data_IF_212170496285
#
_entry.id   IF_212170496285
#
_cell.length_a   1.000
_cell.length_b   1.000
_cell.length_c   1.000
_cell.angle_alpha   90.00
_cell.angle_beta   90.00
_cell.angle_gamma   90.00
#
_symmetry.space_group_name_H-M   'P 1'
#
loop_
_entity.id
_entity.type
_entity.pdbx_description
1 polymer ?
#
# COMPACT_ATOMS: atom_id res chain seq x y z
N UNK A 1 -18.00 -16.54 -1.39
CA UNK A 1 -17.92 -15.68 -0.41
C UNK A 1 -19.39 -15.81 0.26
N UNK A 2 -18.92 -16.63 1.56
CA UNK A 2 -19.91 -17.00 2.81
C UNK A 2 -19.23 -16.64 4.05
N UNK A 3 -20.02 -15.30 4.42
CA UNK A 3 -19.28 -14.80 5.80
C UNK A 3 -20.38 -15.55 6.78
N UNK A 4 -19.39 -16.08 7.55
CA UNK A 4 -19.70 -17.00 8.79
C UNK A 4 -19.09 -16.02 9.98
N UNK A 5 -19.49 -15.03 9.99
CA UNK A 5 -19.37 -14.58 10.72
C UNK A 5 -19.27 -14.87 12.57
N UNK A 6 -18.22 -15.40 13.30
CA UNK A 6 -18.33 -15.90 14.41
C UNK A 6 -17.76 -14.62 15.50
N UNK A 7 -18.74 -14.35 16.44
CA UNK A 7 -18.51 -13.29 17.20
C UNK A 7 -18.35 -13.68 18.42
N UNK A 8 -16.78 -13.21 18.86
CA UNK A 8 -16.12 -12.22 19.88
C UNK A 8 -15.85 -13.41 20.63
N UNK A 9 -14.97 -12.49 21.65
CA UNK A 9 -14.29 -12.81 22.72
C UNK A 9 -12.89 -14.06 23.29
N UNK A 10 -11.80 -13.77 22.90
CA UNK A 10 -10.80 -14.55 23.52
C UNK A 10 -9.42 -13.35 23.65
N UNK A 11 -9.95 -12.32 25.62
CA UNK A 11 -8.62 -11.88 25.33
C UNK A 11 -7.33 -13.23 25.91
N UNK A 12 -6.46 -13.65 25.20
CA UNK A 12 -5.06 -14.18 25.17
C UNK A 12 -4.05 -13.30 26.11
N UNK A 13 -4.17 -13.65 27.13
CA UNK A 13 -3.06 -13.06 28.04
C UNK A 13 -1.47 -13.80 27.40
N UNK A 14 -1.05 -13.17 26.75
CA UNK A 14 0.30 -13.69 26.39
C UNK A 14 1.42 -13.75 27.88
N UNK A 15 1.89 -14.47 27.61
CA UNK A 15 3.19 -14.71 28.81
C UNK A 15 4.16 -14.20 27.86
N UNK A 16 5.22 -13.09 28.45
CA UNK A 16 6.01 -12.41 27.59
C UNK A 16 7.38 -13.13 27.62
N UNK A 17 7.66 -14.67 27.94
CA UNK A 17 9.12 -15.64 27.91
C UNK A 17 8.96 -16.02 26.20
N UNK A 18 8.52 -16.05 25.63
CA UNK A 18 9.02 -16.54 24.53
C UNK A 18 9.43 -15.30 22.73
N UNK A 19 9.76 -13.99 23.46
CA UNK A 19 10.31 -13.19 22.29
C UNK A 19 11.81 -13.00 22.48
N UNK A 20 12.76 -13.88 23.00
CA UNK A 20 14.09 -13.54 23.27
C UNK A 20 14.81 -14.54 22.76
N UNK A 21 14.68 -15.08 21.79
CA UNK A 21 15.41 -15.82 20.91
C UNK A 21 16.25 -15.56 20.13
N UNK A 22 15.75 -14.26 19.05
CA UNK A 22 16.20 -13.91 17.86
C UNK A 22 17.21 -13.39 17.88
N UNK A 23 18.21 -13.30 17.34
CA UNK A 23 19.57 -12.78 17.57
C UNK A 23 19.45 -10.93 17.19
N UNK A 24 19.87 -10.56 18.78
CA UNK A 24 19.79 -8.91 18.73
C UNK A 24 20.26 -7.94 17.21
N UNK A 25 21.34 -8.70 16.47
CA UNK A 25 21.08 -7.82 15.12
C UNK A 25 20.21 -8.14 14.27
N UNK A 26 19.22 -8.56 14.24
CA UNK A 26 17.63 -8.70 13.53
C UNK A 26 17.07 -6.93 13.76
N UNK A 27 17.06 -6.86 15.16
CA UNK A 27 15.97 -6.10 15.59
C UNK A 27 16.77 -4.75 15.49
N UNK A 28 17.41 -4.16 14.28
CA UNK A 28 17.32 -2.55 13.74
C UNK A 28 15.75 -1.93 13.53
N UNK A 29 15.49 -0.92 14.13
CA UNK A 29 14.84 -0.88 13.43
C UNK A 29 14.53 -0.51 12.12
N UNK A 30 13.84 -0.87 11.22
CA UNK A 30 12.99 -0.73 9.75
C UNK A 30 12.66 0.56 9.39
N UNK A 31 12.58 1.42 8.45
CA UNK A 31 11.95 2.28 8.28
C UNK A 31 11.98 1.82 6.41
N UNK A 32 10.41 2.06 6.71
CA UNK A 32 9.53 1.58 5.13
C UNK A 32 9.45 2.99 4.36
N UNK A 33 9.20 3.00 3.10
CA UNK A 33 9.37 3.65 2.47
C UNK A 33 10.82 4.54 2.07
N UNK A 34 10.86 5.57 3.06
CA UNK A 34 11.80 6.58 3.32
C UNK A 34 12.17 6.64 4.72
N UNK A 35 13.08 7.24 4.91
CA UNK A 35 14.16 8.23 6.02
C UNK A 35 13.16 9.05 6.44
N UNK A 36 13.36 9.51 7.74
CA UNK A 36 12.90 11.24 8.44
C UNK A 36 13.70 11.76 7.45
N UNK A 37 14.99 11.73 7.22
CA UNK A 37 15.93 13.28 6.47
C UNK A 37 15.07 13.76 5.55
N UNK A 38 14.76 12.60 4.60
CA UNK A 38 13.90 12.48 3.18
C UNK A 38 12.47 13.83 3.90
N UNK A 39 11.79 12.72 4.63
CA UNK A 39 10.56 13.90 5.02
C UNK A 39 10.28 15.21 6.09
N UNK A 40 11.67 15.50 6.56
CA UNK A 40 11.92 16.27 7.72
C UNK A 40 11.60 17.64 7.31
N UNK A 41 11.87 17.81 6.08
CA UNK A 41 10.87 19.39 5.71
C UNK A 41 10.11 19.21 4.92
N UNK A 42 9.05 18.32 5.20
CA UNK A 42 7.31 17.65 4.96
C UNK A 42 6.75 18.01 6.33
N UNK A 43 7.70 17.18 7.30
CA UNK A 43 7.08 17.18 9.09
C UNK A 43 7.24 18.56 9.49
N UNK A 44 7.68 19.70 9.19
CA UNK A 44 8.09 20.36 9.66
C UNK A 44 6.40 21.78 9.86
N UNK A 45 6.36 21.85 11.21
CA UNK A 45 4.86 22.52 12.02
C UNK A 45 4.72 23.83 10.89
N UNK A 46 5.96 24.20 10.87
CA UNK A 46 5.94 25.65 9.74
C UNK A 46 5.56 25.23 8.42
N UNK A 47 6.09 24.33 7.87
CA UNK A 47 5.56 23.69 6.28
C UNK A 47 3.69 23.45 6.50
N UNK A 48 3.54 23.09 7.66
CA UNK A 48 2.32 22.03 7.48
C UNK A 48 1.18 22.96 7.78
N UNK A 49 1.67 24.45 8.72
CA UNK A 49 0.38 25.44 8.95
C UNK A 49 0.54 27.07 8.48
N UNK A 50 2.16 27.27 8.76
CA UNK A 50 2.48 28.69 8.45
C UNK A 50 1.93 29.39 7.01
N UNK A 51 1.68 28.22 6.17
CA UNK A 51 1.48 28.68 4.25
C UNK A 51 0.72 29.50 4.06
N UNK A 52 -0.50 29.45 5.17
CA UNK A 52 -1.98 30.08 4.81
C UNK A 52 -1.91 31.64 5.62
N UNK A 53 -1.31 31.63 6.05
CA UNK A 53 -1.29 33.11 6.93
C UNK A 53 -0.91 34.10 5.55
N UNK A 54 0.08 34.02 4.88
CA UNK A 54 0.74 34.90 3.99
C UNK A 54 -0.16 35.24 2.49
N UNK A 55 -1.07 34.25 2.71
CA UNK A 55 -2.16 34.33 1.09
C UNK A 55 -3.37 35.60 1.39
N UNK A 56 -3.38 35.68 2.73
CA UNK A 56 -4.42 37.08 2.98
C UNK A 56 -3.97 38.46 1.83
N UNK A 57 -4.66 39.13 1.56
CA UNK A 57 -4.52 40.06 -0.03
C UNK A 57 -4.09 41.32 1.10
N UNK A 58 -3.14 42.10 0.49
CA UNK A 58 -1.90 42.82 1.59
C UNK A 58 -2.70 44.18 1.64
N UNK A 59 -4.22 44.19 1.75
CA UNK A 59 -5.20 45.13 2.09
C UNK A 59 -5.81 45.66 3.35
N UNK A 60 -5.32 44.78 4.05
CA UNK A 60 -6.10 45.27 5.51
C UNK A 60 -5.06 45.91 6.69
N UNK A 61 -5.41 47.01 6.56
CA UNK A 61 -4.73 47.94 7.92
C UNK A 61 -4.72 47.82 9.37
N UNK A 62 -5.44 46.45 9.69
CA UNK A 62 -5.83 46.25 11.44
C UNK A 62 -4.39 45.96 11.79
N UNK A 63 -4.22 47.06 12.46
CA UNK A 63 -2.75 46.40 13.52
C UNK A 63 -2.44 45.20 13.95
N UNK A 64 -1.04 45.09 13.61
CA UNK A 64 -0.92 43.55 14.40
C UNK A 64 -0.89 43.26 15.75
N UNK A 65 -1.90 42.33 15.84
CA UNK A 65 -2.22 41.96 17.35
C UNK A 65 -0.70 41.08 17.51
N UNK A 66 0.18 41.23 18.91
CA UNK A 66 1.32 40.90 19.32
C UNK A 66 1.04 39.74 19.58
N UNK A 67 2.14 38.98 18.68
CA UNK A 67 2.47 37.39 18.07
C UNK A 67 1.91 36.76 19.67
N UNK A 68 1.16 35.75 19.73
CA UNK A 68 1.08 34.84 21.15
C UNK A 68 2.63 34.18 21.63
N UNK A 69 2.92 34.82 22.57
CA UNK A 69 3.93 34.35 23.34
C UNK A 69 4.94 33.03 23.20
N UNK A 70 3.40 31.82 22.79
CA UNK A 70 4.59 30.79 22.09
C UNK A 70 3.02 29.75 21.52
N UNK A 71 3.70 29.32 20.58
CA UNK A 71 2.95 28.61 19.56
C UNK A 71 2.16 27.53 20.24
N UNK A 72 1.07 27.14 19.88
CA UNK A 72 0.73 25.71 20.25
C UNK A 72 1.09 24.46 20.16
N UNK A 73 0.78 23.98 21.59
CA UNK A 73 1.43 22.67 21.55
C UNK A 73 0.35 21.61 19.93
N UNK A 74 1.55 20.80 19.18
CA UNK A 74 0.88 20.03 18.49
C UNK A 74 0.52 18.49 18.93
N UNK A 75 -0.12 17.58 18.44
CA UNK A 75 0.16 15.92 18.82
C UNK A 75 -0.45 15.34 17.44
N UNK A 76 0.24 14.18 17.21
CA UNK A 76 0.58 13.75 16.08
C UNK A 76 0.40 12.12 16.07
N UNK A 77 -0.60 11.89 15.06
CA UNK A 77 -0.59 10.27 15.23
C UNK A 77 0.15 9.93 14.43
N UNK A 78 1.14 8.93 14.72
CA UNK A 78 1.75 7.60 13.41
C UNK A 78 1.00 6.58 13.61
N UNK A 79 1.01 6.29 12.00
CA UNK A 79 -0.26 5.19 11.68
C UNK A 79 0.72 3.83 11.05
N UNK A 80 0.08 2.74 11.62
CA UNK A 80 1.06 1.63 11.43
C UNK A 80 2.55 1.81 11.76
N UNK A 81 2.61 2.16 13.21
CA UNK A 81 4.37 2.70 13.28
C UNK A 81 6.04 1.80 12.59
N UNK A 82 5.11 0.33 12.98
CA UNK A 82 6.14 -0.84 13.11
C UNK A 82 7.16 -0.66 13.59
N UNK A 83 8.14 -0.92 13.38
CA UNK A 83 9.87 -0.55 13.71
C UNK A 83 10.43 0.79 13.61
N UNK A 84 9.66 1.53 12.84
CA UNK A 84 10.31 3.10 12.77
C UNK A 84 10.75 4.03 14.11
N UNK A 85 11.48 4.74 13.94
CA UNK A 85 11.78 5.54 14.47
C UNK A 85 11.39 6.97 14.70
N UNK A 86 10.34 7.36 13.53
CA UNK A 86 9.81 8.43 12.42
C UNK A 86 9.42 9.13 14.38
N UNK A 87 8.92 8.60 14.82
CA UNK A 87 7.70 9.55 16.14
C UNK A 87 9.36 9.85 17.10
N UNK A 88 10.35 9.14 17.55
CA UNK A 88 11.41 9.71 18.55
C UNK A 88 11.98 11.05 17.25
N UNK A 89 12.25 10.83 16.19
CA UNK A 89 13.13 11.89 15.22
C UNK A 89 12.01 13.05 15.29
N UNK A 90 10.66 12.90 14.68
CA UNK A 90 10.18 13.87 15.04
C UNK A 90 9.94 14.73 16.31
N UNK A 91 9.84 14.19 17.35
CA UNK A 91 9.71 14.41 18.37
C UNK A 91 11.05 15.36 18.95
N UNK A 92 12.33 14.67 18.58
CA UNK A 92 13.70 15.62 18.70
C UNK A 92 13.76 16.54 18.31
N UNK A 93 13.44 16.85 16.37
CA UNK A 93 13.57 17.30 15.96
C UNK A 93 12.81 18.93 15.86
N UNK A 94 11.06 18.76 16.15
CA UNK A 94 10.48 19.95 16.09
C UNK A 94 9.84 20.02 17.47
N UNK A 95 10.20 21.30 18.12
CA UNK A 95 9.79 21.54 19.54
C UNK A 95 8.34 21.73 19.66
N UNK A 96 7.76 22.02 18.46
CA UNK A 96 6.49 22.48 18.83
C UNK A 96 5.55 20.90 18.46
N UNK A 97 5.82 19.62 18.28
CA UNK A 97 5.04 18.41 18.55
C UNK A 97 5.28 18.08 20.20
N UNK A 98 4.46 17.90 21.08
CA UNK A 98 4.07 17.98 22.55
C UNK A 98 3.83 16.25 22.90
N UNK A 99 3.27 15.68 22.07
CA UNK A 99 2.48 14.13 21.96
C UNK A 99 2.55 13.72 20.80
N UNK A 100 3.52 12.25 20.41
CA UNK A 100 3.32 11.22 19.37
C UNK A 100 2.70 10.17 19.47
N UNK A 101 1.57 9.85 19.02
CA UNK A 101 0.38 8.23 19.83
C UNK A 101 1.28 7.61 18.20
N UNK A 102 2.20 6.69 18.53
CA UNK A 102 2.11 5.92 17.14
C UNK A 102 1.47 4.27 17.81
N UNK A 103 0.55 3.99 16.99
CA UNK A 103 -0.50 2.69 16.82
C UNK A 103 0.28 1.78 15.69
N UNK A 104 0.14 0.52 16.12
CA UNK A 104 0.36 -0.98 15.11
C UNK A 104 -0.95 -1.70 15.67
N UNK A 105 -1.16 -2.41 14.68
CA UNK A 105 -1.64 -3.81 14.97
C UNK A 105 -1.01 -4.94 15.68
N UNK A 106 -0.26 -4.95 15.00
CA UNK A 106 1.06 -5.99 15.61
C UNK A 106 1.99 -5.71 17.27
N UNK A 107 1.24 -6.43 17.57
CA UNK A 107 1.85 -6.67 19.41
C UNK A 107 3.60 -6.59 19.14
N UNK A 108 3.42 -7.43 18.40
CA UNK A 108 5.23 -7.53 18.42
C UNK A 108 6.66 -6.36 18.13
N UNK A 109 5.86 -5.45 17.19
CA UNK A 109 6.41 -4.09 16.89
C UNK A 109 6.34 -2.92 18.18
N UNK A 110 5.10 -2.97 18.53
CA UNK A 110 4.50 -1.92 19.85
C UNK A 110 5.75 -2.62 20.82
N UNK A 111 5.89 -4.27 21.49
CA UNK A 111 6.70 -4.41 22.24
C UNK A 111 8.31 -3.95 21.95
N UNK A 112 8.28 -3.70 20.57
CA UNK A 112 9.76 -3.88 20.47
C UNK A 112 10.48 -2.35 20.76
N UNK A 113 8.81 -1.03 20.77
CA UNK A 113 9.32 0.35 21.09
C UNK A 113 9.47 0.41 22.37
N UNK A 114 8.44 -0.34 23.43
CA UNK A 114 8.77 -0.42 24.68
C UNK A 114 10.14 -0.88 25.60
N UNK A 115 10.65 -1.90 24.20
CA UNK A 115 12.00 -2.32 24.72
C UNK A 115 12.88 -1.59 24.75
N UNK A 116 13.37 -0.17 23.57
CA UNK A 116 14.12 0.46 23.07
C UNK A 116 13.99 1.78 24.30
N UNK A 117 12.84 1.81 24.57
CA UNK A 117 12.60 2.80 25.55
C UNK A 117 13.17 2.64 27.24
N UNK A 118 12.54 1.15 27.52
CA UNK A 118 13.46 1.16 29.03
C UNK A 118 14.77 0.90 28.51
N UNK A 119 15.29 0.54 27.85
CA UNK A 119 16.79 0.52 27.68
C UNK A 119 17.67 2.07 27.55
N UNK A 120 17.09 2.88 27.02
CA UNK A 120 17.40 4.97 26.54
C UNK A 120 17.35 4.83 28.20
N UNK A 121 16.57 4.47 29.17
CA UNK A 121 16.52 4.57 30.39
C UNK A 121 17.51 4.23 31.41
N UNK A 122 17.57 2.94 31.20
CA UNK A 122 18.45 2.37 31.96
C UNK A 122 20.12 2.68 31.39
N UNK A 123 20.45 3.03 30.71
CA UNK A 123 21.13 3.67 29.70
C UNK A 123 21.80 5.22 30.27
N UNK A 124 21.07 5.88 30.89
CA UNK A 124 21.43 7.57 31.33
C UNK A 124 22.69 6.81 31.94
N UNK A 125 23.49 7.50 31.75
CA UNK A 125 25.09 7.14 32.62
C UNK A 125 24.59 7.50 33.60
N UNK A 126 25.39 6.56 35.04
CA UNK A 126 25.63 6.43 36.28
C UNK A 126 26.82 8.13 36.20
N UNK A 127 25.92 8.52 36.13
CA UNK A 127 26.95 10.37 36.61
C UNK A 127 28.14 9.73 37.72
N UNK A 128 28.91 10.05 37.13
CA UNK A 128 30.19 9.73 37.91
C UNK A 128 30.20 10.63 39.03
N UNK A 129 29.96 9.81 40.05
CA UNK A 129 30.25 10.92 41.46
C UNK A 129 31.23 11.19 41.35
N UNK A 130 31.03 12.61 40.91
CA UNK A 130 32.29 13.91 41.37
C UNK A 130 31.53 14.69 42.24
N UNK A 131 31.23 14.92 43.10
CA UNK A 131 30.91 15.93 44.40
C UNK A 131 31.08 16.95 44.18
N UNK A 132 30.97 17.88 42.96
CA UNK A 132 31.47 19.50 43.12
C UNK A 132 30.13 19.87 43.74
N UNK A 133 30.23 20.52 44.56
CA UNK A 133 29.17 21.32 45.15
C UNK A 133 28.86 22.67 43.94
N UNK A 134 28.14 22.57 42.94
CA UNK A 134 27.13 23.78 42.65
C UNK A 134 26.06 23.32 42.72
N UNK A 135 25.20 25.00 43.71
CA UNK A 135 23.64 24.72 44.01
C UNK A 135 22.74 24.36 42.93
N UNK A 136 21.73 23.61 42.86
CA UNK A 136 20.60 23.17 41.98
C UNK A 136 20.35 24.43 41.63
N UNK A 137 20.42 24.82 40.49
CA UNK A 137 19.60 26.04 39.15
C UNK A 137 17.93 25.53 39.90
N UNK A 138 17.62 26.73 39.97
CA UNK A 138 15.96 26.89 40.22
C UNK A 138 15.35 26.23 39.29
N UNK A 139 14.05 25.37 39.58
CA UNK A 139 13.49 24.52 38.80
C UNK A 139 13.26 25.50 37.61
N UNK A 140 12.93 25.10 36.29
CA UNK A 140 12.58 25.96 35.48
C UNK A 140 11.30 25.54 35.07
N UNK A 141 10.40 26.72 35.27
CA UNK A 141 9.29 26.49 35.31
C UNK A 141 8.87 25.96 34.16
N UNK A 142 8.22 24.84 33.91
CA UNK A 142 6.96 24.58 33.09
C UNK A 142 7.48 24.27 31.77
N UNK A 143 8.69 23.47 31.42
CA UNK A 143 9.25 22.23 30.32
C UNK A 143 7.79 21.25 30.30
N UNK A 144 6.65 21.57 29.58
CA UNK A 144 5.74 20.85 29.35
C UNK A 144 6.30 19.81 28.77
N UNK A 145 6.60 18.52 29.32
CA UNK A 145 6.89 17.29 28.74
C UNK A 145 6.05 16.35 27.80
N UNK A 146 7.45 16.17 26.85
CA UNK A 146 7.37 16.01 25.05
C UNK A 146 7.39 14.46 25.22
N UNK A 147 6.45 13.56 24.71
CA UNK A 147 6.30 12.24 24.97
C UNK A 147 5.77 11.63 23.90
N UNK A 148 6.18 10.37 23.65
CA UNK A 148 6.05 9.19 22.65
C UNK A 148 5.26 8.63 23.72
N UNK A 149 4.24 7.77 22.90
CA UNK A 149 3.20 6.67 23.13
C UNK A 149 2.97 6.12 22.34
N UNK A 150 3.39 4.38 22.41
CA UNK A 150 3.16 3.27 21.69
C UNK A 150 1.88 2.63 22.32
N UNK A 151 0.88 2.43 21.43
CA UNK A 151 -0.35 1.27 21.42
C UNK A 151 -0.47 0.41 20.51
N UNK A 152 -1.21 -0.63 21.05
CA UNK A 152 -1.55 -1.86 19.87
C UNK A 152 -3.62 -0.88 19.27
N UNK A 153 -3.15 -1.19 18.26
CA UNK A 153 -4.75 -0.37 17.74
C UNK A 153 -4.36 -1.14 16.50
N UNK A 154 -5.61 -1.41 15.91
CA UNK A 154 -6.30 -1.67 14.29
C UNK A 154 -6.97 -1.14 13.80
N UNK A 155 -6.58 0.16 13.60
CA UNK A 155 -7.50 1.16 12.86
C UNK A 155 -8.27 0.77 11.90
N UNK A 156 -8.55 0.04 11.54
CA UNK A 156 -9.19 -0.47 10.85
C UNK A 156 -10.17 -1.56 10.49
N UNK A 157 -10.68 -2.20 12.32
CA UNK A 157 -11.40 -2.85 12.94
C UNK A 157 -12.46 -2.10 14.32
N UNK A 158 -11.59 -1.38 14.59
CA UNK A 158 -10.84 -1.09 16.46
C UNK A 158 -11.77 0.63 16.24
N UNK A 159 -13.01 1.15 15.83
CA UNK A 159 -13.32 2.62 15.70
C UNK A 159 -13.69 2.76 17.22
N UNK A 160 -13.24 4.18 17.05
CA UNK A 160 -13.41 4.98 18.53
C UNK A 160 -12.15 4.65 19.61
N UNK A 161 -11.45 3.79 19.45
CA UNK A 161 -10.02 3.70 20.49
C UNK A 161 -9.38 5.23 20.93
N UNK A 162 -9.44 5.63 19.47
CA UNK A 162 -8.62 7.03 20.01
C UNK A 162 -9.50 8.26 20.06
N UNK A 163 -8.89 9.50 20.85
CA UNK A 163 -9.93 10.19 20.46
C UNK A 163 -10.51 10.81 19.39
N UNK A 164 -11.69 11.83 19.24
CA UNK A 164 -12.01 12.13 17.81
C UNK A 164 -11.23 14.01 18.17
N UNK A 165 -11.03 14.14 16.93
CA UNK A 165 -10.60 15.91 16.05
C UNK A 165 -9.55 16.00 17.53
N UNK A 166 -8.76 15.27 17.68
CA UNK A 166 -7.17 15.76 18.72
C UNK A 166 -6.24 15.72 18.29
N UNK A 167 -5.67 15.19 16.95
CA UNK A 167 -5.02 15.81 16.00
C UNK A 167 -4.58 15.81 15.33
N UNK A 168 -3.60 17.07 15.37
CA UNK A 168 -3.04 18.22 14.42
C UNK A 168 -2.38 17.80 13.17
N UNK A 169 -1.48 16.39 13.34
CA UNK A 169 -1.13 15.77 12.36
C UNK A 169 -1.38 14.64 12.13
N UNK A 170 -1.76 13.91 11.33
CA UNK A 170 -1.88 12.07 11.40
C UNK A 170 -0.86 11.54 10.29
N UNK A 171 0.34 11.03 10.49
CA UNK A 171 1.36 10.20 9.71
C UNK A 171 0.92 9.17 9.02
N UNK A 172 0.62 8.55 7.99
CA UNK A 172 0.92 7.50 7.27
C UNK A 172 1.94 6.73 6.64
N UNK A 173 2.58 6.01 6.64
CA UNK A 173 4.11 5.71 5.72
C UNK A 173 3.61 4.39 5.09
N UNK A 174 2.66 4.44 4.75
CA UNK A 174 2.40 2.85 3.45
C UNK A 174 1.68 1.59 4.50
N UNK A 175 0.92 2.47 5.07
CA UNK A 175 0.20 1.33 6.04
C UNK A 175 -1.35 1.74 5.23
N UNK A 176 -1.81 3.09 4.31
CA UNK A 176 -2.62 2.58 3.78
C UNK A 176 -2.24 1.88 2.63
N UNK A 177 -1.39 1.67 2.31
CA UNK A 177 -0.74 0.92 1.00
C UNK A 177 -1.03 -0.22 1.31
N UNK A 178 -0.69 -1.22 2.50
CA UNK A 178 -0.87 -2.49 2.90
C UNK A 178 -2.55 -2.58 2.92
N UNK A 179 -3.48 -1.49 3.44
CA UNK A 179 -4.73 -1.66 3.29
C UNK A 179 -5.73 -1.74 2.51
N UNK A 180 -4.60 -0.92 1.52
CA UNK A 180 -5.58 -1.47 -0.04
C UNK A 180 -5.51 -2.91 -0.88
N UNK A 181 -4.69 -2.86 -0.26
CA UNK A 181 -4.66 -5.05 -0.67
C UNK A 181 -5.88 -5.53 -0.37
N UNK A 182 -6.38 -5.10 0.40
CA UNK A 182 -7.60 -5.83 1.30
C UNK A 182 -8.69 -4.86 1.13
N UNK A 183 -9.73 -5.15 0.74
CA UNK A 183 -11.11 -4.45 0.68
C UNK A 183 -11.62 -4.16 2.10
N UNK A 184 -11.52 -5.12 2.94
CA UNK A 184 -12.33 -4.73 4.27
C UNK A 184 -11.10 -3.69 5.45
N UNK A 185 -9.71 -3.35 5.04
CA UNK A 185 -8.69 -2.51 6.02
C UNK A 185 -8.97 -1.43 5.65
N UNK A 186 -9.06 -0.58 3.90
CA UNK A 186 -8.62 -0.03 3.76
C UNK A 186 -10.14 1.20 3.95
N UNK A 187 -11.22 1.06 4.21
CA UNK A 187 -12.09 1.92 4.30
C UNK A 187 -12.15 2.40 6.33
N UNK A 188 -12.11 1.05 6.92
CA UNK A 188 -11.48 1.27 8.34
C UNK A 188 -10.66 2.29 8.64
N UNK A 189 -9.43 2.33 8.40
CA UNK A 189 -8.18 3.01 8.31
C UNK A 189 -8.91 4.58 7.99
N UNK A 190 -9.30 4.92 6.89
CA UNK A 190 -9.89 6.22 6.65
C UNK A 190 -10.35 6.42 7.04
N UNK A 191 -11.70 5.95 7.92
CA UNK A 191 -12.39 6.34 8.54
C UNK A 191 -12.28 7.19 9.93
N UNK A 192 -11.41 6.21 10.26
CA UNK A 192 -10.55 6.50 12.08
C UNK A 192 -9.55 7.45 11.42
N UNK A 193 -8.92 7.82 11.02
CA UNK A 193 -8.05 8.53 10.65
C UNK A 193 -8.61 10.06 10.12
N UNK A 194 -9.46 10.19 9.21
CA UNK A 194 -10.42 11.11 9.11
C UNK A 194 -11.34 11.68 10.95
N UNK A 195 -11.63 10.88 11.40
CA UNK A 195 -12.35 10.98 12.79
C UNK A 195 -11.28 11.63 13.52
N UNK A 196 -10.54 10.97 13.47
CA UNK A 196 -9.19 11.62 14.63
C UNK A 196 -8.76 12.38 14.55
N UNK A 197 -8.24 13.40 13.44
CA UNK A 197 -7.78 14.88 13.34
C UNK A 197 -9.06 15.70 13.40
N UNK A 198 -8.30 17.03 14.18
CA UNK A 198 -8.69 18.23 14.46
C UNK A 198 -9.43 18.53 13.30
N UNK A 199 -10.68 19.23 13.48
CA UNK A 199 -11.42 20.21 13.10
C UNK A 199 -11.27 21.83 13.64
N UNK A 200 -11.21 22.62 12.11
CA UNK A 200 -11.39 24.02 12.93
C UNK A 200 -10.72 25.00 11.66
N UNK A 201 -10.46 26.32 11.90
CA UNK A 201 -10.00 27.42 10.66
C UNK A 201 -9.18 26.24 10.25
N UNK A 202 -8.48 25.82 10.99
CA UNK A 202 -6.80 25.36 10.02
C UNK A 202 -6.87 23.79 9.61
N UNK A 203 -7.63 22.89 10.41
CA UNK A 203 -8.11 21.90 9.83
C UNK A 203 -6.41 20.98 10.68
N UNK A 204 -7.21 19.40 10.73
CA UNK A 204 -5.55 18.54 10.78
C UNK A 204 -5.31 18.16 9.71
N UNK A 205 -4.13 17.88 9.75
CA UNK A 205 -2.97 17.23 8.68
C UNK A 205 -2.95 15.62 8.25
N UNK A 206 -3.33 15.17 7.23
CA UNK A 206 -3.25 13.79 6.84
C UNK A 206 -1.79 13.69 6.33
N UNK A 207 -0.29 13.44 6.26
CA UNK A 207 0.62 13.01 5.40
C UNK A 207 0.52 11.92 5.16
N UNK A 208 0.37 11.51 4.06
CA UNK A 208 0.30 10.22 3.78
C UNK A 208 1.37 9.83 2.44
N UNK A 209 2.22 9.04 3.05
CA UNK A 209 3.17 8.86 2.43
C UNK A 209 3.17 7.36 1.31
N UNK A 210 3.40 7.21 0.60
CA UNK A 210 2.49 5.92 -0.33
C UNK A 210 3.55 5.73 -1.72
N UNK A 211 3.15 4.20 -2.35
CA UNK A 211 4.05 4.21 -3.08
C UNK A 211 3.06 4.13 -4.57
N UNK A 212 1.47 4.33 -3.81
CA UNK A 212 0.41 4.32 -5.12
C UNK A 212 0.22 5.70 -5.93
N UNK A 213 0.11 5.24 -7.31
CA UNK A 213 0.05 6.88 -8.41
C UNK A 213 -0.59 7.63 -7.98
N UNK A 214 0.10 8.84 -8.16
CA UNK A 214 -0.98 10.21 -7.58
C UNK A 214 -1.86 9.90 -8.83
N UNK A 215 -2.22 9.36 -9.74
CA UNK A 215 -3.23 9.94 -10.49
C UNK A 215 -4.62 8.79 -9.96
N UNK A 216 -4.02 7.75 -8.72
CA UNK A 216 -5.25 7.19 -8.46
C UNK A 216 -5.17 7.21 -7.22
N UNK A 217 -4.70 7.45 -6.27
CA UNK A 217 -4.34 7.27 -4.82
C UNK A 217 -4.98 8.84 -4.10
N UNK A 218 -4.62 9.66 -5.33
CA UNK A 218 -5.32 11.45 -5.09
C UNK A 218 -6.65 11.50 -5.51
N UNK A 219 -7.52 10.83 -6.61
CA UNK A 219 -8.82 10.46 -6.59
C UNK A 219 -9.60 9.67 -5.50
N UNK A 220 -9.25 8.91 -5.49
CA UNK A 220 -9.62 7.69 -4.27
C UNK A 220 -9.67 8.87 -2.99
N UNK A 221 -8.78 9.24 -2.52
CA UNK A 221 -9.26 9.83 -1.51
C UNK A 221 -10.03 11.32 -1.46
N UNK A 222 -9.61 12.25 -2.79
CA UNK A 222 -10.39 13.76 -2.86
C UNK A 222 -11.81 13.28 -3.09
N UNK A 223 -12.17 12.52 -4.12
CA UNK A 223 -13.44 12.02 -3.93
C UNK A 223 -14.72 11.21 -2.76
N UNK A 224 -13.52 10.40 -2.19
CA UNK A 224 -13.91 9.44 -1.02
C UNK A 224 -15.40 10.12 -0.11
N UNK A 225 -16.49 9.54 -0.26
CA UNK A 225 -17.49 9.80 0.07
C UNK A 225 -17.85 10.68 1.29
N UNK A 226 -18.45 11.87 2.11
CA UNK A 226 -18.39 11.92 3.57
C UNK A 226 -17.13 13.40 3.89
N UNK A 227 -16.03 13.08 3.22
CA UNK A 227 -14.73 13.59 3.49
C UNK A 227 -14.98 15.17 2.80
N UNK A 228 -14.13 15.59 3.55
CA UNK A 228 -14.05 17.21 2.99
C UNK A 228 -12.41 17.82 2.78
N UNK A 229 -11.41 16.80 2.39
CA UNK A 229 -10.24 17.68 2.05
C UNK A 229 -10.43 18.53 1.47
N UNK A 230 -9.11 19.38 1.82
CA UNK A 230 -8.87 20.46 1.41
C UNK A 230 -7.07 20.89 1.33
N UNK A 231 -7.09 21.32 -0.10
CA UNK A 231 -5.52 21.85 0.13
C UNK A 231 -4.70 20.74 -0.24
N UNK A 232 -5.28 19.41 -1.25
CA UNK A 232 -4.42 18.51 -1.40
C UNK A 232 -3.27 19.02 -2.04
N UNK A 233 -1.71 18.37 -1.78
CA UNK A 233 -0.91 18.96 -1.86
C UNK A 233 0.18 17.72 -2.13
N UNK A 234 1.12 17.35 -3.55
CA UNK A 234 1.52 16.08 -3.46
C UNK A 234 3.49 16.45 -3.93
N UNK A 235 3.97 15.86 -3.05
CA UNK A 235 5.44 15.99 -3.01
C UNK A 235 5.86 15.16 -2.92
N UNK A 236 7.31 14.49 -4.22
CA UNK A 236 7.72 13.14 -4.57
C UNK A 236 9.46 13.57 -3.52
N UNK A 237 9.42 12.49 -2.72
CA UNK A 237 10.52 12.31 -2.09
C UNK A 237 11.49 10.72 -2.54
N UNK A 238 12.72 11.14 -2.24
CA UNK A 238 13.91 10.02 -2.68
C UNK A 238 13.42 8.56 -1.37
N UNK A 239 13.31 8.01 -2.06
CA UNK A 239 13.00 6.46 -1.14
C UNK A 239 14.21 6.51 -0.43
N UNK A 240 14.35 5.65 0.39
CA UNK A 240 15.65 5.36 1.35
C UNK A 240 16.29 3.45 0.47
N UNK A 241 17.04 4.17 0.05
CA UNK A 241 18.34 2.98 -0.43
C UNK A 241 18.75 2.31 0.79
N UNK A 242 18.93 0.93 1.02
CA UNK A 242 19.33 0.01 1.77
C UNK A 242 20.90 0.83 1.96
N UNK A 243 21.78 1.94 2.70
CA UNK A 243 23.15 1.96 2.95
C UNK A 243 24.12 0.37 2.24
N UNK A 244 23.57 -0.26 2.76
CA UNK A 244 24.26 -2.00 2.47
C UNK A 244 24.62 -2.10 1.78
N UNK A 245 23.60 -1.99 0.72
CA UNK A 245 23.45 -2.36 -1.16
C UNK A 245 23.52 -1.21 -1.75
N UNK A 246 24.61 -0.24 -1.36
CA UNK A 246 24.78 0.94 -2.85
C UNK A 246 26.56 0.92 -2.97
N UNK A 247 26.14 0.32 -3.79
CA UNK A 247 27.88 0.21 -4.46
C UNK A 247 28.42 1.69 -4.13
N UNK A 248 29.45 2.18 -3.62
CA UNK A 248 29.62 3.76 -3.29
C UNK A 248 30.13 3.65 -5.17
N UNK A 249 30.60 3.39 -5.67
CA UNK A 249 31.18 3.52 -7.06
C UNK A 249 29.90 3.86 -7.82
N UNK A 250 28.69 4.24 -8.01
CA UNK A 250 27.93 4.35 -8.86
C UNK A 250 26.95 6.10 -8.38
N UNK A 251 28.10 6.75 -7.80
CA UNK A 251 27.35 8.32 -7.79
C UNK A 251 26.82 8.83 -9.11
N UNK A 252 25.48 8.04 -9.48
CA UNK A 252 24.89 8.58 -10.05
C UNK A 252 24.46 10.20 -10.33
N UNK A 253 25.12 11.11 -11.55
CA UNK A 253 23.80 12.52 -11.22
C UNK A 253 23.22 12.49 -11.40
N UNK A 254 22.22 12.87 -10.40
CA UNK A 254 21.25 12.86 -10.70
C UNK A 254 20.29 13.85 -11.36
N UNK A 255 20.30 13.48 -12.75
CA UNK A 255 19.49 14.61 -13.46
C UNK A 255 18.12 14.87 -13.01
N UNK A 256 17.44 15.92 -13.32
CA UNK A 256 15.88 16.25 -12.42
C UNK A 256 15.25 15.06 -13.32
N UNK A 257 14.32 14.86 -12.35
CA UNK A 257 13.48 14.08 -12.96
C UNK A 257 12.09 14.49 -14.09
N UNK A 258 12.95 14.05 -15.22
CA UNK A 258 12.05 13.97 -16.53
C UNK A 258 10.65 13.55 -16.47
N UNK A 259 9.63 13.67 -15.84
CA UNK A 259 8.18 13.25 -15.33
C UNK A 259 7.89 13.17 -16.90
N UNK A 260 7.59 11.18 -17.00
CA UNK A 260 7.27 10.42 -18.15
C UNK A 260 5.92 10.33 -17.66
N UNK A 261 4.86 10.95 -18.59
CA UNK A 261 3.74 10.90 -18.12
C UNK A 261 3.11 9.41 -18.62
N UNK A 262 3.68 8.42 -18.55
CA UNK A 262 3.56 6.71 -18.92
C UNK A 262 3.63 6.24 -17.51
N UNK A 263 3.15 5.82 -16.89
CA UNK A 263 3.28 4.85 -15.57
C UNK A 263 3.32 3.50 -16.15
N UNK A 264 3.64 3.00 -14.75
CA UNK A 264 4.99 1.84 -15.09
C UNK A 264 4.42 0.73 -15.66
N UNK A 265 2.78 0.55 -15.41
CA UNK A 265 1.75 -0.10 -16.61
C UNK A 265 1.24 -0.08 -18.28
N UNK A 266 1.57 1.71 -18.05
CA UNK A 266 0.49 2.14 -19.13
C UNK A 266 1.01 1.41 -20.48
N UNK A 267 2.49 0.12 -20.78
CA UNK A 267 2.41 -0.64 -21.91
C UNK A 267 1.62 -2.30 -21.69
N UNK A 268 0.82 -2.01 -20.90
CA UNK A 268 0.43 -3.55 -20.39
C UNK A 268 1.86 -4.38 -20.05
N UNK A 269 2.73 -4.26 -19.78
CA UNK A 269 3.93 -4.63 -19.07
C UNK A 269 4.22 -3.87 -17.86
N UNK A 270 4.66 -4.25 -16.69
CA UNK A 270 5.49 -3.74 -15.63
C UNK A 270 6.81 -3.37 -16.12
N UNK A 271 6.79 -2.27 -16.49
CA UNK A 271 8.28 -1.43 -16.84
C UNK A 271 8.77 -0.08 -15.45
N UNK A 272 9.03 -0.27 -14.45
CA UNK A 272 9.26 0.51 -13.58
C UNK A 272 10.28 1.76 -13.88
N UNK A 273 10.23 2.65 -13.90
CA UNK A 273 11.39 3.87 -14.17
C UNK A 273 12.26 3.52 -13.19
N UNK A 274 13.47 4.33 -13.76
CA UNK A 274 14.64 4.26 -12.60
C UNK A 274 13.84 5.44 -11.45
N UNK A 275 12.88 6.55 -11.36
CA UNK A 275 12.46 7.21 -10.70
C UNK A 275 11.46 6.51 -9.77
N UNK A 276 10.86 5.33 -10.40
CA UNK A 276 9.67 4.76 -9.63
C UNK A 276 9.63 3.87 -8.39
N UNK A 277 11.27 3.26 -8.50
CA UNK A 277 12.14 2.19 -7.88
C UNK A 277 12.90 3.67 -6.94
N UNK A 278 12.99 4.72 -7.00
CA UNK A 278 14.06 5.06 -5.93
C UNK A 278 13.19 6.34 -5.85
N UNK A 279 12.03 7.01 -5.72
CA UNK A 279 11.46 7.83 -5.25
C UNK A 279 9.71 7.37 -4.82
N UNK A 280 8.99 8.01 -3.78
CA UNK A 280 7.63 7.88 -2.98
C UNK A 280 6.78 8.72 -3.05
N UNK A 281 5.69 9.24 -3.14
CA UNK A 281 4.88 10.05 -3.09
C UNK A 281 4.16 10.67 -1.53
N UNK A 282 4.36 11.52 -1.31
CA UNK A 282 4.06 12.32 -0.01
C UNK A 282 2.73 13.43 -0.49
N UNK A 283 1.75 12.64 0.23
CA UNK A 283 0.35 13.77 0.09
C UNK A 283 0.14 14.31 1.15
N UNK A 284 -0.20 15.66 1.36
CA UNK A 284 -0.86 16.38 2.57
C UNK A 284 -2.10 16.92 1.88
N UNK A 285 -2.87 16.20 3.13
CA UNK A 285 -4.46 16.53 2.73
C UNK A 285 -4.86 17.11 4.25
N UNK A 286 -5.59 17.95 4.09
CA UNK A 286 -5.83 18.87 5.70
C UNK A 286 -7.19 18.84 5.39
N UNK A 287 -8.27 18.98 6.84
CA UNK A 287 -9.53 18.66 6.38
C UNK A 287 -10.39 19.82 6.36
N UNK A 288 -11.47 19.63 6.18
CA UNK A 288 -12.28 21.01 5.77
C UNK A 288 -12.90 21.67 7.23
N UNK A 289 -12.73 23.02 7.58
CA UNK A 289 -13.35 23.89 8.46
C UNK A 289 -14.50 23.80 8.78
N UNK A 290 -15.40 24.30 9.96
CA UNK A 290 -16.50 23.70 11.26
C UNK A 290 -17.91 23.62 10.14
N UNK A 291 -17.74 24.60 8.71
CA UNK A 291 -19.02 24.40 8.40
C UNK A 291 -19.34 23.53 7.68
N UNK A 292 -18.71 22.43 7.68
CA UNK A 292 -18.99 20.83 6.81
C UNK A 292 -19.56 20.33 8.32
N UNK A 293 -21.21 19.95 7.93
CA UNK A 293 -21.64 19.65 9.34
C UNK A 293 -20.92 18.89 10.19
N UNK A 294 -21.01 19.05 11.42
CA UNK A 294 -19.99 19.30 12.45
C UNK A 294 -20.15 17.54 12.98
N UNK A 295 -21.03 16.78 12.34
CA UNK A 295 -20.61 15.12 13.15
C UNK A 295 -20.83 14.37 11.75
N UNK A 296 -20.76 14.19 10.44
CA UNK A 296 -20.89 13.37 9.85
C UNK A 296 -19.68 12.73 9.72
N UNK A 297 -19.27 11.67 10.98
CA UNK A 297 -18.92 10.17 10.93
C UNK A 297 -18.82 9.60 9.32
N UNK A 298 -17.76 9.53 8.81
CA UNK A 298 -17.98 9.23 7.44
C UNK A 298 -18.87 7.64 7.54
N UNK A 299 -19.74 7.35 6.30
CA UNK A 299 -20.24 6.15 6.34
C UNK A 299 -19.45 4.98 5.37
N UNK A 300 -19.15 4.27 6.21
CA UNK A 300 -18.22 3.35 6.09
C UNK A 300 -18.38 2.23 4.76
N UNK A 301 -19.89 1.79 5.01
CA UNK A 301 -19.94 1.37 3.86
C UNK A 301 -19.98 2.01 1.86
N UNK A 302 -20.51 3.28 2.07
CA UNK A 302 -20.25 4.37 1.33
C UNK A 302 -18.47 4.84 0.98
N UNK A 303 -17.66 4.23 1.77
CA UNK A 303 -16.36 4.30 1.66
C UNK A 303 -15.91 2.84 1.15
N UNK A 304 -16.63 1.91 1.09
CA UNK A 304 -16.19 0.95 0.67
C UNK A 304 -16.63 0.63 -0.84
N UNK A 305 -17.73 1.59 -1.30
CA UNK A 305 -18.34 0.77 -2.59
C UNK A 305 -17.28 2.13 -3.66
N UNK A 306 -16.93 3.06 -2.73
CA UNK A 306 -16.03 4.11 -3.47
C UNK A 306 -14.53 3.48 -3.58
N UNK A 307 -14.22 2.90 -2.54
CA UNK A 307 -12.80 2.30 -3.11
C UNK A 307 -13.27 1.42 -4.01
N UNK A 308 -14.07 0.27 -3.89
CA UNK A 308 -14.31 -0.75 -5.00
C UNK A 308 -14.42 -0.26 -6.49
N UNK A 309 -15.27 1.18 -6.53
CA UNK A 309 -15.21 1.79 -7.99
C UNK A 309 -14.21 2.42 -8.44
N UNK A 310 -13.65 2.61 -7.40
CA UNK A 310 -11.93 3.69 -7.63
C UNK A 310 -10.86 2.48 -8.35
N UNK A 311 -10.61 1.66 -7.54
CA UNK A 311 -10.31 -0.28 -8.25
C UNK A 311 -10.31 -0.61 -9.20
N UNK A 312 -11.86 -0.48 -9.04
CA UNK A 312 -12.46 -0.97 -10.59
C UNK A 312 -11.81 0.16 -12.46
N UNK A 313 -12.08 0.88 -11.79
CA UNK A 313 -11.86 2.35 -12.48
C UNK A 313 -10.14 2.46 -13.00
N UNK A 314 -9.60 2.49 -11.76
CA UNK A 314 -8.51 2.41 -11.97
C UNK A 314 -7.49 1.21 -12.87
N UNK A 315 -8.17 -0.22 -12.15
CA UNK A 315 -7.30 -1.41 -12.49
C UNK A 315 -8.08 -1.59 -14.17
N UNK A 316 -9.36 -1.48 -14.17
CA UNK A 316 -10.05 -2.04 -15.73
C UNK A 316 -9.83 -0.59 -16.85
N UNK A 317 -9.69 0.10 -16.31
CA UNK A 317 -9.47 1.42 -17.20
C UNK A 317 -8.49 2.15 -17.84
N UNK A 318 -7.83 2.15 -16.28
CA UNK A 318 -6.63 3.71 -16.23
C UNK A 318 -5.76 2.85 -16.59
N UNK A 319 -5.60 1.66 -15.88
CA UNK A 319 -4.42 1.02 -15.99
C UNK A 319 -4.21 -0.88 -16.05
N UNK A 320 -4.96 -1.35 -16.97
CA UNK A 320 -5.31 -2.93 -17.49
C UNK A 320 -4.34 -3.33 -17.05
N UNK A 321 -4.08 -4.76 -16.58
CA UNK A 321 -2.85 -5.41 -16.82
C UNK A 321 -3.00 -5.99 -17.77
N UNK A 322 -4.12 -6.34 -18.54
CA UNK A 322 -4.05 -6.92 -20.17
C UNK A 322 -4.52 -5.80 -20.78
N UNK A 323 -3.81 -5.06 -21.45
CA UNK A 323 -3.84 -4.01 -22.57
C UNK A 323 -3.81 -4.72 -23.95
N UNK A 324 -4.85 -4.44 -25.34
CA UNK A 324 -4.84 -5.05 -26.43
C UNK A 324 -3.28 -5.34 -27.04
N UNK A 325 -2.05 -4.50 -26.48
CA UNK A 325 -1.00 -4.98 -27.17
C UNK A 325 -0.82 -6.41 -26.38
N UNK A 326 -0.54 -6.00 -25.06
CA UNK A 326 0.34 -7.23 -24.12
C UNK A 326 -1.35 -8.74 -24.61
N UNK A 327 -1.94 -8.86 -24.89
CA UNK A 327 -3.32 -9.68 -25.40
C UNK A 327 -2.76 -10.53 -26.44
N UNK A 328 -2.28 -9.49 -27.53
CA UNK A 328 -1.75 -9.85 -28.97
C UNK A 328 -0.36 -10.58 -28.46
N UNK A 329 0.46 -9.71 -27.47
CA UNK A 329 1.87 -10.36 -27.22
C UNK A 329 1.64 -11.67 -26.63
N UNK A 330 0.80 -12.34 -25.74
CA UNK A 330 0.35 -13.50 -25.21
C UNK A 330 -0.45 -14.59 -26.01
N UNK A 331 -0.92 -14.13 -26.84
CA UNK A 331 -1.41 -15.27 -27.87
C UNK A 331 0.04 -15.26 -29.04
N UNK A 332 0.37 -14.22 -29.53
CA UNK A 332 1.66 -14.92 -30.41
C UNK A 332 2.90 -15.75 -29.24
N UNK A 333 2.94 -15.47 -28.28
CA UNK A 333 3.79 -15.95 -27.53
C UNK A 333 2.98 -17.65 -27.19
N UNK A 334 1.90 -17.95 -26.95
CA UNK A 334 0.92 -19.07 -26.77
C UNK A 334 1.17 -19.87 -28.40
N UNK A 335 1.15 -19.39 -29.10
CA UNK A 335 0.98 -19.99 -30.29
C UNK A 335 2.92 -20.26 -31.57
N UNK A 336 3.87 -19.47 -30.37
CA UNK A 336 4.89 -19.93 -30.59
C UNK A 336 5.78 -21.07 -29.89
N UNK A 337 5.05 -21.32 -28.31
CA UNK A 337 5.55 -22.38 -27.50
C UNK A 337 4.58 -23.95 -28.20
N UNK A 338 3.12 -23.33 -28.02
CA UNK A 338 2.26 -24.98 -28.78
C UNK A 338 3.36 -25.46 -30.00
N UNK A 339 3.58 -24.48 -31.03
CA UNK A 339 4.79 -25.25 -32.21
C UNK A 339 5.82 -26.08 -31.86
N UNK A 340 6.35 -25.19 -30.58
CA UNK A 340 7.81 -25.87 -30.38
C UNK A 340 7.61 -27.20 -29.93
N UNK A 341 6.41 -27.31 -29.16
CA UNK A 341 5.97 -29.22 -28.11
C UNK A 341 5.59 -29.77 -29.78
N UNK A 342 5.07 -29.19 -30.49
CA UNK A 342 4.85 -30.11 -32.13
C UNK A 342 6.23 -30.69 -32.65
N UNK A 343 6.91 -29.84 -32.78
CA UNK A 343 8.19 -30.04 -33.27
C UNK A 343 9.35 -30.80 -33.02
N UNK A 344 9.45 -30.75 -31.45
CA UNK A 344 10.07 -31.85 -30.58
C UNK A 344 9.32 -33.16 -30.48
N UNK A 345 8.39 -33.33 -30.59
CA UNK A 345 7.85 -34.34 -30.66
C UNK A 345 7.88 -35.51 -31.95
N UNK A 346 8.49 -34.52 -32.62
CA UNK A 346 8.53 -35.39 -34.11
C UNK A 346 10.39 -35.59 -34.31
N UNK A 347 11.15 -35.15 -33.36
CA UNK A 347 12.56 -35.66 -33.67
C UNK A 347 12.99 -36.42 -32.75
N UNK A 348 12.11 -36.88 -31.52
CA UNK A 348 12.01 -38.63 -31.32
C UNK A 348 11.61 -40.03 -32.01
N UNK A 349 10.44 -39.17 -32.72
CA UNK A 349 9.68 -40.74 -33.78
C UNK A 349 10.61 -40.89 -35.16
N UNK A 350 11.50 -40.03 -35.20
CA UNK A 350 12.00 -40.22 -36.63
C UNK A 350 13.27 -41.33 -36.94
N UNK A 351 13.22 -41.75 -35.51
CA UNK A 351 13.97 -43.08 -35.38
C UNK A 351 13.52 -44.79 -35.98
N UNK A 352 12.36 -44.52 -36.45
CA UNK A 352 11.56 -45.59 -36.94
C UNK A 352 11.09 -45.41 -38.23
N UNK A 353 12.13 -45.56 -39.22
CA UNK A 353 12.25 -45.55 -40.64
C UNK A 353 11.03 -46.48 -41.41
N UNK A 354 9.96 -46.29 -41.76
CA UNK A 354 8.95 -47.11 -42.32
C UNK A 354 8.40 -46.28 -43.79
N UNK A 355 8.67 -46.45 -44.65
CA UNK A 355 8.29 -46.19 -45.93
C UNK A 355 7.15 -46.52 -46.20
N UNK A 356 6.03 -45.19 -46.20
CA UNK A 356 4.50 -45.27 -47.40
C UNK A 356 4.63 -44.04 -47.41
N UNK A 357 4.38 -43.53 -49.26
CA UNK A 357 3.91 -43.37 -50.06
C UNK A 357 2.41 -42.55 -49.67
N UNK A 358 1.44 -42.09 -49.15
CA UNK A 358 0.37 -41.43 -49.25
C UNK A 358 0.21 -39.94 -48.77
N UNK A 359 -0.54 -38.81 -49.92
CA UNK A 359 -0.70 -37.73 -49.17
C UNK A 359 -2.16 -37.80 -49.22
N UNK A 360 -2.38 -37.57 -47.98
CA UNK A 360 -3.36 -37.66 -46.69
C UNK A 360 -3.83 -35.69 -47.14
N UNK A 361 -5.10 -35.00 -47.11
CA UNK A 361 -5.48 -33.77 -46.60
C UNK A 361 -4.44 -32.74 -45.74
N UNK A 362 -5.49 -31.38 -46.09
CA UNK A 362 -4.53 -30.04 -45.42
C UNK A 362 -5.25 -30.61 -43.83
N UNK A 363 -4.50 -30.27 -42.91
CA UNK A 363 -4.54 -30.55 -41.45
C UNK A 363 -6.15 -29.52 -40.94
N UNK A 364 -6.97 -29.97 -40.47
CA UNK A 364 -8.00 -29.68 -39.60
C UNK A 364 -7.44 -28.19 -38.98
N UNK A 365 -8.30 -26.57 -38.46
CA UNK A 365 -7.69 -25.63 -38.29
C UNK A 365 -8.67 -25.47 -37.16
N UNK A 366 -8.33 -26.19 -35.69
CA UNK A 366 -7.91 -25.74 -34.45
C UNK A 366 -7.59 -26.77 -33.62
N UNK A 367 -6.48 -27.46 -33.77
CA UNK A 367 -6.20 -27.89 -32.36
C UNK A 367 -6.04 -26.94 -31.44
N UNK A 368 -7.21 -26.80 -30.48
CA UNK A 368 -6.67 -26.42 -28.81
C UNK A 368 -5.48 -25.64 -28.25
N UNK A 369 -4.64 -25.35 -28.16
CA UNK A 369 -3.54 -24.54 -27.94
C UNK A 369 -3.30 -24.53 -26.72
N UNK A 370 -3.01 -25.31 -25.92
CA UNK A 370 -3.37 -26.02 -24.46
C UNK A 370 -1.84 -25.85 -24.25
N UNK A 371 -1.26 -25.50 -22.76
CA UNK A 371 -0.10 -25.49 -22.64
C UNK A 371 -0.11 -25.59 -20.93
N UNK A 372 1.23 -26.66 -20.65
CA UNK A 372 1.18 -26.65 -18.92
C UNK A 372 1.28 -24.97 -18.10
N UNK A 373 0.79 -25.18 -16.85
CA UNK A 373 0.34 -23.80 -16.04
C UNK A 373 2.20 -23.12 -15.51
N UNK A 374 3.38 -23.74 -15.62
CA UNK A 374 4.65 -23.17 -15.71
C UNK A 374 5.30 -22.46 -16.62
N UNK A 375 4.99 -22.94 -17.94
CA UNK A 375 5.06 -22.42 -18.93
C UNK A 375 3.85 -21.40 -19.49
N UNK A 376 2.90 -21.62 -18.82
CA UNK A 376 1.88 -20.30 -19.39
C UNK A 376 2.33 -19.16 -18.32
N UNK A 377 3.02 -19.23 -16.68
CA UNK A 377 3.38 -18.38 -16.39
C UNK A 377 4.42 -17.92 -16.84
N UNK A 378 5.46 -18.23 -17.76
CA UNK A 378 6.87 -17.80 -17.91
C UNK A 378 6.36 -17.10 -19.18
N UNK A 379 4.94 -16.83 -19.85
CA UNK A 379 4.59 -16.36 -21.40
C UNK A 379 4.02 -15.01 -20.90
N UNK A 380 3.53 -15.46 -19.46
CA UNK A 380 2.22 -14.49 -18.88
C UNK A 380 2.84 -13.32 -18.00
N UNK A 381 3.91 -13.78 -17.10
CA UNK A 381 4.78 -12.68 -16.60
C UNK A 381 6.34 -12.08 -17.14
N UNK A 382 6.55 -11.04 -17.12
CA UNK A 382 8.16 -11.08 -17.02
C UNK A 382 9.05 -11.36 -16.01
N UNK A 383 10.38 -11.06 -16.32
CA UNK A 383 11.38 -11.48 -14.95
C UNK A 383 11.09 -10.41 -14.01
N UNK A 384 10.77 -9.15 -14.06
CA UNK A 384 9.95 -7.77 -12.91
C UNK A 384 8.93 -8.87 -12.32
N UNK A 385 7.87 -8.77 -12.90
CA UNK A 385 6.99 -9.22 -12.27
C UNK A 385 6.88 -11.21 -11.71
N UNK A 386 7.66 -11.48 -12.34
CA UNK A 386 7.93 -12.47 -11.52
C UNK A 386 8.95 -13.07 -10.02
N UNK A 387 9.77 -11.55 -9.65
CA UNK A 387 10.63 -11.50 -9.05
C UNK A 387 9.21 -11.18 -7.86
N UNK A 388 8.19 -11.08 -7.86
CA UNK A 388 7.01 -10.34 -6.88
C UNK A 388 6.38 -11.50 -6.93
N UNK A 389 5.84 -11.99 -7.84
CA UNK A 389 4.34 -12.60 -8.14
C UNK A 389 4.91 -14.40 -8.77
N UNK A 390 5.34 -15.20 -7.55
CA UNK A 390 6.32 -16.64 -7.64
C UNK A 390 5.27 -17.25 -8.23
N UNK A 391 6.28 -18.34 -9.09
CA UNK A 391 5.21 -19.38 -9.77
C UNK A 391 4.04 -20.11 -8.53
N UNK A 392 4.39 -20.20 -7.22
CA UNK A 392 3.24 -20.82 -6.01
C UNK A 392 2.21 -19.77 -5.68
N UNK A 393 2.33 -18.34 -5.75
CA UNK A 393 1.00 -17.77 -5.59
C UNK A 393 0.57 -17.61 -6.75
N UNK A 394 1.04 -17.58 -8.24
CA UNK A 394 0.35 -17.69 -9.21
C UNK A 394 -0.50 -18.87 -9.96
N UNK A 395 0.19 -20.32 -9.13
CA UNK A 395 -0.78 -21.47 -8.94
C UNK A 395 -2.08 -21.50 -7.77
N UNK A 396 -1.70 -20.64 -6.68
CA UNK A 396 -2.53 -20.40 -5.45
C UNK A 396 -3.90 -19.67 -6.12
N UNK A 397 -3.67 -18.77 -7.19
CA UNK A 397 -4.33 -18.00 -8.13
C UNK A 397 -5.35 -18.43 -8.99
N UNK A 398 -4.37 -19.41 -9.29
CA UNK A 398 -5.23 -20.22 -10.54
C UNK A 398 -5.99 -20.88 -10.45
N UNK A 399 -6.03 -22.12 -9.11
CA UNK A 399 -6.71 -22.80 -8.44
C UNK A 399 -7.92 -21.65 -7.64
N UNK A 400 -7.96 -20.86 -7.26
CA UNK A 400 -8.77 -19.89 -7.01
C UNK A 400 -9.79 -19.22 -8.12
N UNK A 401 -8.97 -19.15 -8.94
CA UNK A 401 -10.12 -18.84 -10.05
C UNK A 401 -11.07 -20.30 -11.07
N UNK A 402 -10.41 -20.66 -10.97
CA UNK A 402 -11.01 -22.41 -10.69
C UNK A 402 -12.13 -22.72 -10.51
N UNK A 403 -11.94 -22.56 -9.19
CA UNK A 403 -12.72 -22.71 -8.34
C UNK A 403 -14.21 -21.79 -8.65
N UNK A 404 -13.95 -20.36 -8.86
CA UNK A 404 -14.92 -19.57 -9.36
C UNK A 404 -15.85 -19.86 -10.42
N UNK A 405 -15.47 -20.35 -11.36
CA UNK A 405 -15.51 -20.56 -12.92
C UNK A 405 -16.65 -21.86 -12.65
N UNK A 406 -15.98 -22.50 -11.68
CA UNK A 406 -16.84 -23.92 -11.51
C UNK A 406 -17.92 -23.55 -10.41
N UNK A 407 -18.09 -22.81 -9.84
CA UNK A 407 -19.15 -22.09 -9.00
C UNK A 407 -20.41 -21.41 -9.92
N UNK A 408 -20.11 -20.82 -10.23
CA UNK A 408 -20.74 -19.99 -11.61
C UNK A 408 -21.52 -20.96 -12.56
N UNK A 409 -20.68 -21.90 -13.46
CA UNK A 409 -21.61 -23.15 -14.43
C UNK A 409 -22.41 -23.87 -13.41
N UNK A 410 -22.08 -24.30 -12.62
CA UNK A 410 -22.76 -25.79 -11.60
C UNK A 410 -24.19 -24.51 -10.29
N UNK A 411 -24.06 -23.50 -10.71
CA UNK A 411 -25.63 -22.45 -10.48
C UNK A 411 -26.60 -22.49 -11.71
N UNK A 412 -26.17 -22.91 -12.41
CA UNK A 412 -27.06 -22.86 -13.88
C UNK A 412 -28.01 -23.78 -14.15
N UNK A 413 -27.39 -25.12 -14.01
CA UNK A 413 -28.15 -26.18 -14.39
C UNK A 413 -29.19 -26.76 -14.00
N UNK A 414 -29.89 -25.83 -12.56
CA UNK A 414 -31.16 -26.47 -11.94
C UNK A 414 -32.26 -26.04 -12.15
N UNK A 415 -32.15 -24.71 -13.22
CA UNK A 415 -33.36 -23.67 -13.61
C UNK A 415 -34.03 -23.50 -14.97
N UNK A 416 -34.76 -24.19 -15.64
CA UNK A 416 -35.39 -24.33 -16.72
C UNK A 416 -34.98 -24.96 -17.50
N UNK A 417 -34.98 -26.36 -17.85
CA UNK A 417 -35.15 -27.27 -19.08
C UNK A 417 -36.39 -26.52 -19.67
N UNK A 418 -36.37 -26.35 -20.69
CA UNK A 418 -37.07 -25.99 -22.15
C UNK A 418 -36.79 -24.62 -22.65
N UNK A 419 -36.07 -24.99 -24.17
CA UNK A 419 -37.09 -23.79 -25.38
C UNK A 419 -35.61 -23.08 -25.72
N UNK A 420 -34.31 -23.29 -26.33
CA UNK A 420 -34.25 -22.62 -27.28
C UNK A 420 -32.21 -23.03 -27.46
N UNK A 421 -32.60 -24.13 -28.84
CA UNK A 421 -30.95 -24.28 -29.91
C UNK A 421 -30.39 -23.15 -30.38
N UNK A 422 -29.26 -22.68 -29.52
CA UNK A 422 -28.85 -21.65 -30.52
C UNK A 422 -27.00 -21.51 -29.82
N UNK A 423 -26.09 -21.69 -30.73
CA UNK A 423 -24.92 -21.62 -30.17
C UNK A 423 -24.08 -21.06 -29.01
N UNK A 424 -24.19 -22.08 -28.44
CA UNK A 424 -23.21 -22.08 -27.10
C UNK A 424 -21.71 -22.97 -27.56
N UNK A 425 -20.80 -21.95 -27.47
CA UNK A 425 -19.32 -23.16 -28.10
C UNK A 425 -18.99 -24.16 -26.52
N UNK A 426 -18.25 -25.17 -27.60
CA UNK A 426 -17.81 -26.14 -26.58
C UNK A 426 -17.84 -25.87 -25.36
N UNK A 427 -17.98 -26.57 -24.30
CA UNK A 427 -17.68 -26.53 -22.74
C UNK A 427 -16.06 -26.96 -22.85
N UNK A 428 -15.16 -25.84 -22.67
CA UNK A 428 -13.94 -25.96 -22.27
C UNK A 428 -13.62 -26.51 -21.01
N UNK A 429 -14.01 -28.15 -20.92
CA UNK A 429 -13.54 -28.14 -19.59
C UNK A 429 -11.73 -27.61 -18.92
N UNK A 430 -12.32 -26.70 -18.29
CA UNK A 430 -10.66 -26.26 -17.39
C UNK A 430 -10.11 -27.77 -17.16
N UNK A 431 -9.04 -28.25 -18.13
CA UNK A 431 -7.69 -29.32 -17.34
C UNK A 431 -6.81 -28.81 -16.08
N UNK A 432 -7.21 -29.83 -14.97
CA UNK A 432 -6.35 -28.77 -13.85
C UNK A 432 -4.53 -29.13 -14.53
N UNK A 433 -3.84 -28.02 -14.73
CA UNK A 433 -2.51 -28.24 -14.91
C UNK A 433 -1.99 -27.47 -16.07
N UNK A 434 -3.24 -27.39 -16.88
CA UNK A 434 -3.09 -26.58 -17.71
C UNK A 434 -3.69 -25.61 -18.29
N UNK A 435 -3.96 -24.67 -19.47
CA UNK A 435 -4.25 -23.37 -19.79
C UNK A 435 -4.57 -23.40 -21.17
N UNK A 436 -5.13 -22.82 -21.72
CA UNK A 436 -5.90 -22.17 -23.17
C UNK A 436 -5.13 -21.31 -22.78
N UNK A 437 -5.08 -20.33 -24.33
CA UNK A 437 -4.60 -18.66 -24.44
C UNK A 437 -5.86 -17.84 -24.27
N UNK A 438 -6.99 -18.18 -24.32
CA UNK A 438 -8.26 -17.43 -23.83
C UNK A 438 -8.78 -17.95 -22.75
N UNK A 439 -8.30 -18.80 -22.22
CA UNK A 439 -8.43 -18.98 -20.19
C UNK A 439 -7.49 -17.86 -19.59
N UNK A 440 -6.09 -18.04 -20.21
CA UNK A 440 -4.80 -17.28 -19.56
C UNK A 440 -5.18 -15.92 -19.63
N UNK A 441 -6.02 -15.22 -21.13
CA UNK A 441 -6.04 -14.08 -20.94
C UNK A 441 -7.37 -13.36 -19.59
N UNK A 442 -8.69 -14.78 -19.57
CA UNK A 442 -9.44 -14.72 -18.56
C UNK A 442 -9.08 -14.06 -17.36
N UNK A 443 -8.11 -15.22 -16.67
CA UNK A 443 -7.42 -15.24 -15.82
C UNK A 443 -6.94 -13.98 -15.21
N UNK A 444 -5.84 -13.25 -16.21
CA UNK A 444 -5.24 -12.17 -15.98
C UNK A 444 -6.32 -11.08 -15.94
N UNK A 445 -7.57 -11.08 -16.54
CA UNK A 445 -8.94 -10.24 -16.71
C UNK A 445 -9.16 -10.28 -15.32
N UNK A 446 -9.71 -11.54 -14.56
CA UNK A 446 -10.24 -11.38 -13.28
C UNK A 446 -9.10 -11.06 -11.85
N UNK A 447 -7.93 -11.66 -12.30
CA UNK A 447 -6.93 -11.16 -11.38
C UNK A 447 -6.66 -9.61 -11.21
N UNK A 448 -7.35 -8.54 -11.96
CA UNK A 448 -7.30 -7.11 -12.01
C UNK A 448 -8.62 -6.92 -11.01
#
# INVERSE_FOLDING_TARGET
ISSKTKTNDTVRFFSPQKAMTSNPTENSPFEWLTSFESLSHLLDPRFLFDDHENGAPHGSLAQPSPPPTSPPALHVLHVGCGTSRLAEDMLHHFPRYQTITSVDSNEEDICFHHSLAVQSQTQSPNNDMNPTHEPPSPPHEHEQERTSEYRVVDLSITPGTLPSHFYDVVVDKGTLDCALCCDEFAPGLICEVHRTLKRGPQGGVLVLVTFHSVEYIVPLLRDCPGTDWKDIKVCVVQRCKDPQNTDPSQKEELDEPKRSSVGPWSSGTFRPTSDYNNTVNVILLRTGGMNASASATLDRQSVVEHIRSSNDDWFQRQNPMVTPTRETDIRAAFARACRRRTNDDDDDVKRERVDTTKPTNPPSPTVSLTLPLAECYEILFNDEERSYLTLEFFTQDWEAFCRTENENTGSASDTHSSRLEGCVSPETESVPGCMTVDTAIAFLTEMQ
#
